data_IF_461324821269
#
_entry.id   IF_461324821269
#
_cell.length_a   1.000
_cell.length_b   1.000
_cell.length_c   1.000
_cell.angle_alpha   90.00
_cell.angle_beta   90.00
_cell.angle_gamma   90.00
#
_symmetry.space_group_name_H-M   'P 1'
#
loop_
_entity.id
_entity.type
_entity.pdbx_description
1 polymer ?
#
# COMPACT_ATOMS: atom_id res chain seq x y z
N UNK A 1 1.55 -6.99 -24.46
CA UNK A 1 2.39 -7.49 -23.22
C UNK A 1 2.42 -9.25 -23.36
N UNK A 2 3.88 -9.80 -23.35
CA UNK A 2 4.59 -10.42 -23.08
C UNK A 2 5.63 -10.44 -21.96
N UNK A 3 6.50 -9.89 -22.02
CA UNK A 3 7.32 -9.34 -20.98
C UNK A 3 6.89 -8.47 -19.78
N UNK A 4 7.48 -8.62 -18.95
CA UNK A 4 7.86 -7.70 -17.58
C UNK A 4 8.01 -6.03 -18.08
N UNK A 5 9.44 -5.73 -19.03
CA UNK A 5 9.21 -4.85 -19.80
C UNK A 5 8.28 -4.45 -20.61
N UNK A 6 7.68 -5.19 -21.49
CA UNK A 6 6.80 -4.28 -21.90
C UNK A 6 5.55 -3.52 -21.34
N UNK A 7 5.14 -4.80 -19.87
CA UNK A 7 4.29 -4.26 -19.13
C UNK A 7 4.57 -3.12 -18.51
N UNK A 8 6.01 -2.61 -17.60
CA UNK A 8 6.47 -1.61 -17.10
C UNK A 8 6.02 -0.36 -18.27
N UNK A 9 6.97 -0.28 -19.47
CA UNK A 9 6.58 0.88 -20.41
C UNK A 9 5.47 1.07 -20.60
N UNK A 10 4.48 0.35 -20.70
CA UNK A 10 3.16 0.48 -20.74
C UNK A 10 2.45 1.55 -19.74
N UNK A 11 2.94 1.37 -18.25
CA UNK A 11 2.65 2.15 -17.15
C UNK A 11 3.18 2.92 -16.78
N UNK A 12 4.45 3.59 -17.34
CA UNK A 12 5.05 4.17 -16.36
C UNK A 12 4.77 5.51 -16.61
N UNK A 13 3.97 5.83 -17.63
CA UNK A 13 3.66 6.99 -18.77
C UNK A 13 2.03 7.57 -18.21
N UNK A 14 1.51 6.63 -17.58
CA UNK A 14 0.39 6.73 -16.60
C UNK A 14 0.50 7.91 -15.47
N UNK A 15 -0.62 8.43 -15.37
CA UNK A 15 -0.82 9.50 -13.92
C UNK A 15 -0.23 8.13 -12.83
N UNK A 16 -0.08 8.21 -11.94
CA UNK A 16 0.36 7.73 -10.69
C UNK A 16 -1.37 7.37 -10.25
N UNK A 17 -1.37 5.84 -9.56
CA UNK A 17 -2.24 5.42 -8.71
C UNK A 17 -2.19 5.27 -7.53
N UNK A 18 -3.26 5.72 -6.60
CA UNK A 18 -3.14 5.00 -5.16
C UNK A 18 -3.84 4.02 -4.45
N UNK A 19 -2.63 3.70 -3.88
CA UNK A 19 -2.62 2.01 -3.17
C UNK A 19 -2.48 1.80 -1.73
N UNK A 20 -3.70 1.73 -1.12
CA UNK A 20 -4.08 1.31 0.31
C UNK A 20 -3.74 -0.21 0.42
N UNK A 21 -2.53 0.36 1.28
CA UNK A 21 -1.74 -0.89 2.14
C UNK A 21 -1.94 -1.31 3.50
N UNK A 22 -2.95 -2.58 4.18
CA UNK A 22 -3.18 -3.28 5.20
C UNK A 22 -2.34 -3.54 5.97
N UNK A 23 -1.92 -3.52 6.93
CA UNK A 23 -0.84 -3.48 7.62
C UNK A 23 0.61 -3.23 6.63
N UNK A 24 0.93 -1.65 6.52
CA UNK A 24 1.87 -1.67 5.96
C UNK A 24 3.50 -1.81 6.61
N UNK A 25 3.72 -2.35 8.33
CA UNK A 25 4.74 -2.69 8.86
C UNK A 25 5.40 -3.44 8.27
N UNK A 26 6.00 -3.70 7.15
CA UNK A 26 6.40 -4.82 6.33
C UNK A 26 7.97 -4.50 5.50
N UNK A 27 9.01 -4.66 5.75
CA UNK A 27 10.32 -3.91 4.66
C UNK A 27 10.49 -4.15 3.66
N UNK A 28 9.56 -5.42 2.84
CA UNK A 28 9.59 -5.95 1.87
C UNK A 28 8.50 -5.13 0.97
N UNK A 29 7.16 -5.20 1.48
CA UNK A 29 6.14 -3.86 1.11
C UNK A 29 6.94 -2.74 0.70
N UNK A 30 7.28 -1.89 2.09
CA UNK A 30 7.74 -0.34 1.61
C UNK A 30 8.72 -0.47 0.89
N UNK A 31 9.61 -1.23 0.73
CA UNK A 31 10.83 -1.20 -0.17
C UNK A 31 9.89 -1.14 -1.38
N UNK A 32 8.96 -2.15 -1.78
CA UNK A 32 8.20 -2.40 -3.25
C UNK A 32 7.66 -1.05 -3.46
N UNK A 33 6.69 -0.27 -2.80
CA UNK A 33 5.80 0.58 -2.16
C UNK A 33 6.95 2.01 -3.06
N UNK A 34 7.71 2.19 -2.35
CA UNK A 34 9.33 3.28 -2.38
C UNK A 34 9.51 2.90 -3.82
N UNK A 35 9.92 1.88 -4.46
CA UNK A 35 10.24 1.70 -5.80
C UNK A 35 9.57 2.27 -6.98
N UNK A 36 8.53 1.85 -6.26
CA UNK A 36 7.01 1.76 -7.41
C UNK A 36 6.89 3.31 -7.14
N UNK A 37 6.89 3.92 -6.33
CA UNK A 37 6.89 5.52 -5.76
C UNK A 37 7.93 6.26 -6.59
N UNK A 38 9.02 5.88 -6.36
CA UNK A 38 10.00 6.74 -6.81
C UNK A 38 10.45 6.18 -9.23
N UNK A 39 9.73 5.77 -9.36
CA UNK A 39 9.27 5.21 -10.49
C UNK A 39 7.76 5.97 -11.04
N UNK A 40 7.17 7.09 -10.25
CA UNK A 40 5.91 7.68 -10.57
C UNK A 40 5.21 7.09 -10.63
N UNK A 41 5.04 5.05 -10.48
CA UNK A 41 3.99 4.54 -10.53
C UNK A 41 2.39 5.14 -9.77
N UNK A 42 3.04 5.15 -8.09
CA UNK A 42 2.03 4.92 -6.90
C UNK A 42 2.41 5.70 -5.99
N UNK A 43 1.44 6.48 -5.17
CA UNK A 43 1.28 6.80 -4.49
C UNK A 43 0.61 6.34 -3.04
N UNK A 44 0.93 6.02 -2.23
CA UNK A 44 0.45 5.19 -1.10
C UNK A 44 -0.51 5.86 -0.35
N UNK A 45 -1.49 4.84 0.64
CA UNK A 45 -2.41 5.34 1.94
C UNK A 45 -1.46 3.94 2.56
N UNK A 46 -0.61 3.98 3.92
CA UNK A 46 -0.44 3.01 4.68
C UNK A 46 -1.17 3.11 6.15
N UNK A 47 -1.51 1.82 5.77
CA UNK A 47 -2.47 1.44 7.07
C UNK A 47 -1.79 0.56 8.14
N UNK A 48 -1.37 1.12 9.31
CA UNK A 48 -0.71 -0.15 10.49
C UNK A 48 -0.60 0.89 11.65
N UNK A 49 0.88 0.41 12.68
CA UNK A 49 1.23 0.43 13.45
C UNK A 49 2.43 1.44 12.72
N UNK A 50 1.63 2.80 13.11
CA UNK A 50 2.54 3.94 12.74
C UNK A 50 4.05 4.78 13.12
N UNK A 51 4.63 3.85 14.01
CA UNK A 51 5.84 4.02 14.96
C UNK A 51 6.29 2.78 14.25
N UNK A 52 6.30 1.33 13.63
CA UNK A 52 6.75 0.51 13.02
C UNK A 52 7.37 1.06 11.46
N UNK A 53 5.96 1.41 10.82
CA UNK A 53 5.87 2.09 9.54
C UNK A 53 6.91 3.31 9.54
N UNK A 54 7.41 4.03 10.32
CA UNK A 54 8.24 5.42 10.31
C UNK A 54 9.43 4.95 10.40
N UNK A 55 9.71 3.54 11.36
CA UNK A 55 10.71 3.05 11.81
C UNK A 55 11.20 2.39 10.61
N UNK A 56 10.88 1.63 9.58
CA UNK A 56 11.30 0.91 8.89
C UNK A 56 11.45 1.67 7.41
N UNK A 57 10.43 2.67 7.32
CA UNK A 57 10.23 3.63 6.19
C UNK A 57 12.10 4.34 6.35
N UNK A 58 12.01 4.83 7.43
CA UNK A 58 13.93 5.83 7.77
C UNK A 58 14.49 4.81 7.51
N UNK A 59 14.70 3.35 8.13
CA UNK A 59 15.51 2.29 7.58
C UNK A 59 15.94 2.10 6.45
N UNK A 60 15.02 2.07 4.93
CA UNK A 60 15.17 1.91 4.08
C UNK A 60 15.39 3.24 3.07
N UNK A 61 15.22 4.34 4.26
CA UNK A 61 15.11 6.01 3.16
C UNK A 61 13.94 5.91 2.56
N UNK A 62 13.15 5.63 2.78
CA UNK A 62 11.53 5.99 2.26
C UNK A 62 11.36 7.52 2.33
N UNK A 63 11.01 7.97 1.50
CA UNK A 63 10.28 9.32 1.96
C UNK A 63 8.99 9.26 2.06
N UNK A 64 8.19 9.93 3.34
CA UNK A 64 6.68 9.42 3.83
C UNK A 64 5.82 11.09 3.71
N UNK A 65 6.63 11.97 3.47
CA UNK A 65 5.73 13.45 2.90
C UNK A 65 4.91 13.11 2.25
N UNK A 66 5.06 12.63 1.01
CA UNK A 66 4.19 11.75 -0.11
C UNK A 66 3.29 10.46 -0.01
N UNK A 67 3.09 10.04 1.34
CA UNK A 67 2.24 8.95 1.58
C UNK A 67 1.45 9.32 2.77
N UNK A 68 0.54 9.20 2.73
CA UNK A 68 -0.27 9.05 4.06
C UNK A 68 -0.51 7.83 5.14
N UNK A 69 -0.46 8.03 6.41
CA UNK A 69 -0.35 7.22 7.11
C UNK A 69 -1.49 7.22 8.56
N UNK A 70 -2.38 5.82 8.09
CA UNK A 70 -3.28 5.92 9.19
C UNK A 70 -2.91 4.52 9.99
N UNK A 71 -2.73 5.24 11.45
CA UNK A 71 -2.17 4.52 12.50
C UNK A 71 -3.29 3.63 13.44
N UNK A 72 -3.10 2.06 13.12
CA UNK A 72 -3.83 1.34 13.91
C UNK A 72 -2.70 -0.07 14.08
N UNK A 73 -3.38 -0.14 15.38
CA UNK A 73 -2.21 -1.53 15.52
C UNK A 73 -3.17 -3.35 15.44
N UNK A 74 -4.57 -2.60 15.33
CA UNK A 74 -5.39 -3.55 14.55
C UNK A 74 -5.43 -4.23 13.10
N UNK A 75 -4.96 -5.71 13.28
CA UNK A 75 -4.70 -6.16 12.14
C UNK A 75 -6.47 -5.88 10.90
N UNK A 76 -7.88 -6.12 11.67
CA UNK A 76 -9.00 -6.09 11.17
C UNK A 76 -8.88 -4.64 11.19
N UNK A 77 -9.05 -3.72 11.58
CA UNK A 77 -9.13 -2.04 11.64
C UNK A 77 -8.14 -1.56 10.17
N UNK A 78 -6.60 -2.63 10.77
CA UNK A 78 -6.39 -1.75 9.56
C UNK A 78 -6.40 -2.57 7.86
N UNK A 79 -7.32 -3.87 7.47
CA UNK A 79 -8.10 -4.34 6.48
C UNK A 79 -9.17 -3.45 6.33
N UNK A 80 -9.97 -2.83 7.57
CA UNK A 80 -11.39 -2.60 7.20
C UNK A 80 -10.70 -1.01 6.03
N UNK A 81 -10.06 -0.45 7.15
CA UNK A 81 -9.62 1.17 6.57
C UNK A 81 -8.84 0.88 5.33
N UNK A 82 -7.82 0.15 4.70
CA UNK A 82 -7.95 -0.16 3.28
C UNK A 82 -9.09 -0.30 2.53
N UNK A 83 -9.67 -1.44 2.92
CA UNK A 83 -10.92 -1.71 2.05
C UNK A 83 -11.41 -0.72 1.78
N UNK A 84 -11.89 0.52 2.84
CA UNK A 84 -12.71 1.57 3.26
C UNK A 84 -12.54 2.93 2.13
N UNK A 85 -10.96 2.96 1.92
CA UNK A 85 -10.16 3.93 1.18
C UNK A 85 -10.55 3.28 -0.44
N UNK A 86 -10.17 1.96 -1.05
CA UNK A 86 -10.82 1.51 -1.88
C UNK A 86 -12.24 1.97 -2.55
N UNK A 87 -13.37 1.13 -1.56
CA UNK A 87 -14.52 1.28 -1.87
C UNK A 87 -15.16 3.05 -1.78
N UNK A 88 -14.55 3.73 -1.49
CA UNK A 88 -14.90 5.20 -1.42
C UNK A 88 -13.92 5.84 -2.68
N UNK A 89 -13.52 5.10 -3.33
CA UNK A 89 -12.63 6.26 -4.61
C UNK A 89 -11.42 6.68 -4.44
N UNK A 90 -10.99 6.81 -2.68
CA UNK A 90 -10.05 7.03 -2.38
C UNK A 90 -8.68 6.57 -2.38
N UNK A 91 -8.39 5.45 -2.81
CA UNK A 91 -7.61 4.44 -2.95
C UNK A 91 -7.74 4.13 -4.64
N UNK A 92 -7.33 3.49 -5.65
CA UNK A 92 -7.50 2.51 -7.14
C UNK A 92 -7.04 1.56 -6.56
N UNK A 93 -6.21 0.99 -5.56
CA UNK A 93 -5.85 -0.39 -5.26
C UNK A 93 -5.68 -0.86 -4.08
N UNK A 94 -5.96 -2.47 -3.90
CA UNK A 94 -6.03 -2.54 -2.24
C UNK A 94 -4.63 -3.71 -2.51
N UNK A 95 -4.14 -3.38 -1.12
CA UNK A 95 -2.60 -4.41 -1.31
C UNK A 95 -2.67 -4.75 0.27
N UNK A 96 -2.04 -6.29 0.33
CA UNK A 96 -1.72 -6.97 1.70
C UNK A 96 -0.78 -6.73 2.34
N UNK A 97 0.13 -6.03 3.12
CA UNK A 97 0.53 -6.23 3.71
C UNK A 97 1.38 -7.42 5.10
N UNK A 98 1.56 -7.09 6.25
CA UNK A 98 1.70 -8.08 6.83
C UNK A 98 0.48 -8.65 8.03
N UNK A 99 -0.47 -8.74 6.89
CA UNK A 99 -1.94 -9.50 7.40
C UNK A 99 -2.24 -11.18 6.74
N UNK A 100 -2.66 -11.87 7.07
CA UNK A 100 -3.27 -13.10 6.35
C UNK A 100 -4.35 -12.55 5.14
N UNK A 101 -4.04 -13.29 4.36
CA UNK A 101 -4.76 -13.63 3.18
C UNK A 101 -6.62 -13.48 3.73
N UNK A 102 -6.76 -14.58 4.52
CA UNK A 102 -8.54 -14.95 4.82
C UNK A 102 -8.97 -13.63 5.18
N UNK A 103 -7.97 -12.63 6.49
CA UNK A 103 -8.63 -11.94 7.35
C UNK A 103 -8.64 -10.37 5.78
N UNK A 104 -8.17 -10.49 5.29
CA UNK A 104 -8.41 -9.13 4.42
C UNK A 104 -9.51 -9.67 3.34
N UNK A 105 -9.47 -10.84 2.42
CA UNK A 105 -10.65 -11.70 1.92
C UNK A 105 -11.96 -11.26 2.63
N UNK A 106 -11.89 -11.82 4.14
CA UNK A 106 -13.34 -12.03 5.06
C UNK A 106 -13.77 -10.36 5.16
N UNK A 107 -13.29 -9.32 5.05
CA UNK A 107 -13.58 -7.69 5.18
C UNK A 107 -13.91 -7.38 3.80
N UNK A 108 -13.13 -7.86 2.79
CA UNK A 108 -13.81 -7.59 1.45
C UNK A 108 -14.79 -7.83 1.21
N UNK A 109 -15.38 -9.17 1.33
CA UNK A 109 -16.40 -9.92 1.81
C UNK A 109 -17.34 -9.59 2.05
N UNK A 110 -17.41 -8.40 3.16
CA UNK A 110 -18.32 -7.96 4.63
C UNK A 110 -19.17 -6.88 3.82
N UNK A 111 -20.16 -7.14 3.76
CA UNK A 111 -20.92 -5.85 2.98
C UNK A 111 -22.04 -5.23 4.10
#
# INVERSE_FOLDING_TARGET
MRTFEEMYNYVKDLPPKTIAVAQAADEDVLEAIKEAHERGIVKAILVGDKEKIERIASSISMPLKDHEIIDTKSNLEACREAVKFVSEGKADILMKGLVQTAEILRVVLDK
#
